data_IF_216561285199
#
_entry.id   IF_216561285199
#
_cell.length_a   1.000
_cell.length_b   1.000
_cell.length_c   1.000
_cell.angle_alpha   90.00
_cell.angle_beta   90.00
_cell.angle_gamma   90.00
#
_symmetry.space_group_name_H-M   'P 1'
#
loop_
_entity.id
_entity.type
_entity.pdbx_description
1 polymer ?
#
# COMPACT_ATOMS: atom_id res chain seq x y z
N UNK A 1 28.84 -21.84 -9.02
CA UNK A 1 30.33 -21.00 -9.36
C UNK A 1 29.64 -21.12 -10.87
N UNK A 2 29.34 -22.38 -11.55
CA UNK A 2 29.64 -22.55 -13.18
C UNK A 2 28.48 -21.61 -13.99
N UNK A 3 27.42 -21.42 -13.14
CA UNK A 3 26.29 -20.27 -13.79
C UNK A 3 26.77 -18.82 -13.60
N UNK A 4 27.96 -18.62 -13.04
CA UNK A 4 28.27 -16.76 -13.18
C UNK A 4 29.26 -16.77 -14.21
N UNK A 5 29.77 -18.13 -14.76
CA UNK A 5 30.10 -17.71 -16.30
C UNK A 5 29.65 -16.84 -17.41
N UNK A 6 28.64 -17.62 -17.04
CA UNK A 6 27.13 -17.47 -18.48
C UNK A 6 26.74 -16.38 -18.69
N UNK A 7 26.64 -15.44 -17.31
CA UNK A 7 26.37 -13.92 -16.98
C UNK A 7 27.04 -13.17 -18.03
N UNK A 8 28.42 -13.28 -18.55
CA UNK A 8 28.71 -12.44 -19.75
C UNK A 8 28.04 -12.51 -20.69
N UNK A 9 26.86 -12.91 -21.03
CA UNK A 9 26.14 -12.94 -21.77
C UNK A 9 25.10 -12.20 -22.33
N UNK A 10 24.19 -12.22 -20.89
CA UNK A 10 23.49 -11.36 -20.51
C UNK A 10 23.82 -9.63 -20.46
N UNK A 11 22.96 -8.94 -21.54
CA UNK A 11 22.97 -7.79 -22.10
C UNK A 11 21.78 -6.83 -21.75
N UNK A 12 22.13 -5.37 -21.79
CA UNK A 12 21.12 -4.55 -21.25
C UNK A 12 21.03 -3.52 -22.38
N UNK A 13 20.18 -2.95 -22.98
CA UNK A 13 20.73 -1.66 -23.37
C UNK A 13 20.83 -0.53 -22.78
N UNK A 14 21.97 0.17 -22.56
CA UNK A 14 22.57 1.42 -21.84
C UNK A 14 21.19 2.22 -22.34
N UNK A 15 21.23 3.10 -23.38
CA UNK A 15 20.06 3.69 -24.13
C UNK A 15 18.46 3.16 -23.51
N UNK A 16 17.86 4.19 -22.73
CA UNK A 16 16.49 3.97 -22.73
C UNK A 16 15.44 4.42 -24.12
N UNK A 17 15.88 4.56 -24.75
CA UNK A 17 15.65 5.44 -26.04
C UNK A 17 16.20 4.74 -27.26
N UNK A 18 15.66 3.89 -28.31
CA UNK A 18 16.31 3.24 -29.21
C UNK A 18 16.53 4.51 -30.51
N UNK A 19 18.19 3.72 -31.10
CA UNK A 19 18.52 4.66 -31.95
C UNK A 19 17.14 4.83 -32.94
N UNK A 20 17.11 6.66 -33.35
CA UNK A 20 16.18 6.86 -34.59
C UNK A 20 14.68 6.84 -34.01
N UNK A 21 14.58 6.74 -33.21
CA UNK A 21 13.00 6.66 -31.70
C UNK A 21 12.47 8.00 -32.35
N UNK A 22 12.36 9.20 -33.07
CA UNK A 22 12.70 10.63 -32.92
C UNK A 22 12.25 11.20 -31.58
N UNK A 23 11.03 12.46 -31.35
CA UNK A 23 10.70 13.05 -30.08
C UNK A 23 9.75 11.88 -29.47
N UNK A 24 9.98 12.04 -28.27
CA UNK A 24 9.54 11.60 -27.38
C UNK A 24 8.32 12.62 -26.67
N UNK A 25 6.93 12.03 -26.84
CA UNK A 25 5.65 12.74 -26.51
C UNK A 25 5.09 11.90 -25.29
N UNK A 26 5.82 11.32 -25.22
CA UNK A 26 4.87 10.31 -23.95
C UNK A 26 5.68 9.36 -23.15
N UNK A 27 5.89 9.96 -21.49
CA UNK A 27 7.22 8.95 -20.67
C UNK A 27 6.11 8.12 -19.54
N UNK A 28 5.96 7.10 -19.56
CA UNK A 28 5.81 6.89 -18.16
C UNK A 28 6.27 5.81 -17.41
N UNK A 29 6.33 6.04 -15.90
CA UNK A 29 7.00 4.53 -15.47
C UNK A 29 6.28 3.73 -15.12
N UNK A 30 6.36 2.08 -15.18
CA UNK A 30 5.53 1.02 -14.82
C UNK A 30 6.58 0.21 -13.71
N UNK A 31 5.94 0.15 -12.53
CA UNK A 31 6.43 -0.88 -11.86
C UNK A 31 5.73 -1.60 -11.26
N UNK A 32 6.28 -3.11 -11.60
CA UNK A 32 5.36 -4.00 -11.04
C UNK A 32 6.48 -5.01 -9.48
N UNK A 33 5.58 -5.36 -8.91
CA UNK A 33 5.85 -5.83 -7.69
C UNK A 33 5.14 -7.06 -7.45
N UNK A 34 6.06 -8.56 -6.73
CA UNK A 34 5.62 -9.21 -6.33
C UNK A 34 6.19 -9.91 -5.12
N UNK A 35 6.01 -11.32 -4.60
CA UNK A 35 6.53 -11.59 -3.77
C UNK A 35 6.02 -13.65 -3.83
N UNK A 36 7.15 -14.00 -3.22
CA UNK A 36 7.14 -15.64 -3.18
C UNK A 36 7.74 -16.02 -1.49
N UNK A 37 7.88 -17.44 -1.38
CA UNK A 37 8.48 -17.70 -0.20
C UNK A 37 9.93 -17.78 0.04
N UNK A 38 10.32 -17.09 -1.43
CA UNK A 38 11.98 -17.44 -1.56
C UNK A 38 12.48 -15.85 -1.46
N UNK A 39 11.70 -14.74 -1.95
CA UNK A 39 12.01 -13.66 -1.51
C UNK A 39 11.12 -12.90 -2.43
N UNK A 40 10.99 -11.44 -2.73
CA UNK A 40 10.35 -10.55 -2.74
C UNK A 40 11.28 -9.45 -3.60
N UNK A 41 10.24 -9.07 -4.56
CA UNK A 41 10.63 -8.20 -5.29
C UNK A 41 10.31 -6.92 -6.77
N UNK A 42 10.64 -6.11 -6.98
CA UNK A 42 10.08 -5.11 -7.62
C UNK A 42 11.00 -4.99 -9.08
N UNK A 43 10.28 -4.60 -9.95
CA UNK A 43 10.72 -4.42 -11.68
C UNK A 43 10.51 -3.29 -12.45
N UNK A 44 11.21 -2.19 -12.40
CA UNK A 44 10.82 -1.11 -13.18
C UNK A 44 10.83 -1.01 -14.82
N UNK A 45 10.26 -0.29 -15.51
CA UNK A 45 10.09 0.10 -16.92
C UNK A 45 9.58 0.93 -17.43
N UNK A 46 10.23 1.83 -18.17
CA UNK A 46 9.73 2.77 -19.04
C UNK A 46 9.19 2.95 -19.85
N UNK A 47 7.60 3.10 -20.26
CA UNK A 47 6.94 3.39 -21.51
C UNK A 47 7.19 4.47 -22.15
N UNK A 48 7.78 4.12 -23.26
CA UNK A 48 7.90 6.21 -24.11
C UNK A 48 6.86 5.66 -26.04
N UNK A 49 6.06 7.04 -25.95
CA UNK A 49 5.73 7.13 -27.30
C UNK A 49 6.49 8.26 -27.95
N UNK A 50 6.23 8.00 -29.25
CA UNK A 50 7.45 9.24 -30.00
C UNK A 50 5.41 9.39 -30.98
N UNK A 51 6.31 10.81 -31.85
CA UNK A 51 5.59 11.55 -32.92
C UNK A 51 5.20 10.90 -33.65
N UNK A 52 5.37 9.61 -33.82
CA UNK A 52 5.21 8.51 -34.95
C UNK A 52 4.37 7.53 -34.27
N UNK A 53 3.70 7.39 -33.25
CA UNK A 53 2.71 6.59 -32.53
C UNK A 53 4.04 5.28 -32.59
N UNK A 54 5.00 5.15 -32.50
CA UNK A 54 6.08 4.03 -32.37
C UNK A 54 6.06 4.29 -30.37
N UNK A 55 5.56 2.91 -29.86
CA UNK A 55 5.53 2.44 -28.55
C UNK A 55 6.60 1.32 -28.39
N UNK A 56 7.60 1.70 -27.08
CA UNK A 56 8.81 1.40 -26.74
C UNK A 56 8.88 1.24 -25.49
N UNK A 57 9.15 -0.27 -24.79
CA UNK A 57 9.12 -0.33 -23.29
C UNK A 57 10.79 -0.79 -23.16
N UNK A 58 11.22 0.19 -22.06
CA UNK A 58 12.76 -0.25 -21.94
C UNK A 58 12.63 -0.64 -20.53
N UNK A 59 13.30 -1.58 -20.50
CA UNK A 59 13.60 -2.09 -18.65
C UNK A 59 14.69 -0.88 -18.30
N UNK A 60 14.18 -0.78 -16.74
CA UNK A 60 15.23 0.22 -16.27
C UNK A 60 15.79 -0.31 -15.27
N UNK A 61 15.36 -1.41 -14.22
CA UNK A 61 15.73 -1.92 -12.95
C UNK A 61 14.54 -2.97 -12.72
N UNK A 62 15.39 -4.31 -12.35
CA UNK A 62 15.26 -5.05 -11.44
C UNK A 62 15.54 -5.25 -9.84
N UNK A 63 14.61 -5.45 -9.09
CA UNK A 63 15.39 -5.13 -7.51
C UNK A 63 14.81 -6.59 -7.04
N UNK A 64 15.57 -7.34 -6.39
CA UNK A 64 15.00 -8.66 -5.72
C UNK A 64 15.83 -8.63 -4.27
N UNK A 65 15.13 -8.90 -3.11
CA UNK A 65 15.66 -9.36 -1.79
C UNK A 65 15.26 -10.58 -1.37
N UNK A 66 15.70 -11.45 -0.53
CA UNK A 66 15.52 -12.77 0.11
C UNK A 66 15.06 -12.19 1.11
N UNK A 67 13.57 -13.87 1.47
CA UNK A 67 12.88 -13.64 2.12
C UNK A 67 13.15 -13.60 3.88
N UNK A 68 13.05 -12.43 4.56
CA UNK A 68 13.44 -12.81 5.97
C UNK A 68 13.67 -14.05 6.81
N UNK A 69 14.76 -14.21 7.13
CA UNK A 69 14.78 -15.32 8.33
C UNK A 69 14.07 -15.39 9.23
N UNK A 70 13.00 -14.24 9.82
CA UNK A 70 12.06 -14.55 10.74
C UNK A 70 10.54 -14.34 9.81
N UNK A 71 10.01 -15.77 9.75
CA UNK A 71 8.73 -15.84 9.03
C UNK A 71 7.74 -14.39 8.87
N UNK A 72 7.45 -14.25 7.93
CA UNK A 72 6.72 -13.13 7.66
C UNK A 72 5.40 -13.94 6.60
N UNK A 73 4.44 -13.06 6.64
CA UNK A 73 3.32 -13.79 5.58
C UNK A 73 3.59 -13.51 3.94
N UNK A 74 3.24 -13.89 3.48
CA UNK A 74 2.85 -14.34 1.68
C UNK A 74 2.16 -12.45 1.71
N UNK A 75 1.53 -11.97 2.15
CA UNK A 75 0.38 -10.57 1.95
C UNK A 75 1.56 -9.55 2.82
N UNK A 76 1.83 -9.95 3.73
CA UNK A 76 2.60 -8.71 3.72
C UNK A 76 4.16 -8.67 3.40
N UNK A 77 4.91 -9.64 2.71
CA UNK A 77 5.63 -9.49 1.80
C UNK A 77 5.64 -8.53 0.26
N UNK A 78 4.41 -9.34 -0.09
CA UNK A 78 3.97 -8.58 -1.27
C UNK A 78 3.82 -7.33 -1.00
N UNK A 79 2.92 -6.60 0.15
CA UNK A 79 2.43 -5.46 0.60
C UNK A 79 4.01 -4.42 0.76
N UNK A 80 5.24 -5.57 0.98
CA UNK A 80 6.54 -5.13 1.40
C UNK A 80 7.42 -5.16 -0.29
N UNK A 81 7.04 -5.63 -1.10
CA UNK A 81 7.38 -5.34 -2.61
C UNK A 81 6.76 -4.18 -3.11
N UNK A 82 5.34 -3.75 -2.85
CA UNK A 82 4.72 -2.38 -3.34
C UNK A 82 5.24 -1.30 -2.77
N UNK A 83 5.71 -1.69 -1.46
CA UNK A 83 6.37 -0.45 -0.84
C UNK A 83 7.70 -0.24 -1.40
N UNK A 84 8.51 -1.47 -1.67
CA UNK A 84 9.67 -1.06 -2.86
C UNK A 84 9.58 -0.28 -4.05
N UNK A 85 8.79 -1.15 -4.51
CA UNK A 85 8.13 -0.24 -5.76
C UNK A 85 8.02 1.14 -5.89
N UNK A 86 7.39 1.61 -4.65
CA UNK A 86 6.91 3.18 -4.21
C UNK A 86 8.37 4.07 -4.02
N UNK A 87 9.27 3.28 -3.64
CA UNK A 87 10.50 3.71 -3.27
C UNK A 87 11.69 3.85 -4.56
N UNK A 88 11.17 3.13 -5.82
CA UNK A 88 11.92 3.35 -6.76
C UNK A 88 11.19 4.49 -7.75
N UNK A 89 10.33 4.54 -7.74
CA UNK A 89 9.39 5.56 -8.19
C UNK A 89 10.00 6.63 -7.58
N UNK A 90 9.99 7.33 -6.89
CA UNK A 90 10.42 8.36 -6.19
C UNK A 90 11.68 9.09 -6.48
N UNK A 91 13.28 7.42 -6.58
CA UNK A 91 13.66 7.55 -7.43
C UNK A 91 14.10 8.27 -8.78
N UNK A 92 13.35 7.29 -9.15
CA UNK A 92 13.30 7.13 -11.22
C UNK A 92 12.66 8.59 -11.38
N UNK A 93 11.74 8.87 -10.44
CA UNK A 93 11.21 10.37 -11.36
C UNK A 93 12.03 11.44 -10.76
N UNK A 94 12.80 11.16 -10.03
CA UNK A 94 13.93 12.04 -9.65
C UNK A 94 15.31 11.87 -10.64
N UNK A 95 15.45 11.37 -11.06
CA UNK A 95 16.99 10.96 -11.66
C UNK A 95 16.73 11.01 -13.28
N UNK A 96 15.43 10.68 -13.54
CA UNK A 96 15.05 10.96 -15.30
C UNK A 96 15.12 12.16 -15.19
N UNK A 97 15.61 12.99 -15.99
CA UNK A 97 15.47 14.44 -16.33
C UNK A 97 14.63 14.51 -17.62
N UNK A 98 13.29 14.16 -17.53
CA UNK A 98 13.02 14.20 -18.72
C UNK A 98 11.06 14.52 -18.17
N UNK A 99 9.65 14.12 -19.08
CA UNK A 99 8.48 14.92 -18.41
C UNK A 99 7.95 13.28 -18.79
N UNK A 100 7.53 12.75 -17.27
CA UNK A 100 7.02 11.98 -16.92
C UNK A 100 5.71 11.98 -16.40
N UNK A 101 4.56 11.07 -17.08
CA UNK A 101 3.14 10.93 -17.05
C UNK A 101 3.39 10.46 -15.38
N UNK A 102 2.13 10.21 -14.72
CA UNK A 102 1.91 9.75 -13.28
C UNK A 102 2.27 8.06 -13.19
N UNK A 103 2.82 7.58 -12.61
CA UNK A 103 3.35 6.18 -12.91
C UNK A 103 2.55 5.16 -12.43
N UNK A 104 2.01 3.70 -12.99
CA UNK A 104 1.78 3.04 -12.86
C UNK A 104 2.26 1.51 -11.99
N UNK A 105 1.64 1.17 -10.87
CA UNK A 105 2.01 0.34 -10.27
C UNK A 105 1.33 -1.01 -10.11
N UNK A 106 2.11 -1.98 -10.05
CA UNK A 106 1.21 -3.40 -10.94
C UNK A 106 1.41 -4.61 -9.96
N UNK A 107 0.51 -4.60 -9.26
CA UNK A 107 0.89 -6.09 -7.83
C UNK A 107 -0.30 -6.99 -8.36
N UNK A 108 -0.64 -7.89 -6.68
CA UNK A 108 -1.81 -9.09 -7.21
C UNK A 108 -2.78 -8.37 -6.55
N UNK A 109 -3.86 -9.01 -6.01
CA UNK A 109 -5.22 -8.36 -5.67
C UNK A 109 -5.24 -8.42 -4.15
N UNK A 110 -4.65 -8.85 -3.62
CA UNK A 110 -4.44 -8.54 -2.32
C UNK A 110 -3.61 -7.05 -1.53
N UNK A 111 -2.45 -6.93 -2.14
CA UNK A 111 -2.08 -5.71 -2.15
C UNK A 111 -3.34 -4.29 -2.50
N UNK A 112 -3.63 -4.48 -3.49
CA UNK A 112 -4.96 -3.63 -4.00
C UNK A 112 -6.20 -3.85 -3.05
N UNK A 113 -6.73 -4.47 -2.51
CA UNK A 113 -7.53 -4.64 -1.40
C UNK A 113 -6.99 -3.72 -0.31
N UNK A 114 -5.85 -4.02 -0.05
CA UNK A 114 -5.20 -3.11 1.27
C UNK A 114 -5.32 -1.87 0.73
N UNK A 115 -4.54 -1.36 -0.31
CA UNK A 115 -4.34 -0.11 -0.87
C UNK A 115 -5.98 0.85 -0.98
N UNK A 116 -7.04 -0.01 -1.73
CA UNK A 116 -8.37 0.83 -1.58
C UNK A 116 -8.97 0.50 -0.57
N UNK A 117 -8.83 -0.25 0.86
CA UNK A 117 -9.15 0.17 1.88
C UNK A 117 -9.41 1.40 2.43
N UNK A 118 -10.75 1.38 2.74
CA UNK A 118 -11.05 2.66 3.20
C UNK A 118 -11.55 3.34 4.86
N UNK A 119 -12.21 1.56 4.93
CA UNK A 119 -13.66 1.45 5.97
C UNK A 119 -12.49 0.71 7.14
N UNK A 120 -11.42 0.03 6.63
CA UNK A 120 -11.07 -1.25 7.65
C UNK A 120 -9.75 -0.89 8.58
N UNK A 121 -9.94 -0.90 10.12
CA UNK A 121 -8.37 -0.80 10.77
C UNK A 121 -7.69 -1.48 10.31
N UNK A 122 -6.77 -1.61 10.15
CA UNK A 122 -5.59 -2.76 10.20
C UNK A 122 -4.39 -2.71 11.05
N UNK A 123 -4.00 -4.22 11.39
CA UNK A 123 -2.57 -3.68 12.39
C UNK A 123 -1.27 -3.43 11.69
N UNK A 124 -0.28 -2.70 12.83
CA UNK A 124 0.20 -1.70 12.23
C UNK A 124 1.20 -1.94 11.92
N UNK A 125 1.48 -2.92 11.00
CA UNK A 125 2.57 -3.34 10.28
C UNK A 125 1.78 -3.02 8.57
N UNK A 126 0.68 -3.72 8.01
CA UNK A 126 -0.24 -2.95 7.14
C UNK A 126 -0.75 -1.44 6.89
N UNK A 127 -1.15 -1.16 8.03
CA UNK A 127 -1.01 0.37 8.26
C UNK A 127 -0.21 1.30 7.87
N UNK A 128 1.27 0.86 8.18
CA UNK A 128 2.18 1.76 8.29
C UNK A 128 2.52 1.49 6.79
N UNK A 129 2.86 0.20 6.06
CA UNK A 129 3.00 0.14 4.61
C UNK A 129 2.18 0.56 3.84
N UNK A 130 0.94 0.28 4.21
CA UNK A 130 -0.02 1.13 3.10
C UNK A 130 0.13 2.75 3.44
N UNK A 131 -0.02 3.44 4.65
CA UNK A 131 0.89 5.14 4.80
C UNK A 131 1.63 5.13 4.18
N UNK A 132 2.66 4.37 4.13
CA UNK A 132 4.42 4.59 3.49
C UNK A 132 3.93 4.60 1.74
N UNK A 133 2.90 3.86 1.14
CA UNK A 133 2.83 3.94 -0.16
C UNK A 133 1.92 5.07 -0.46
N UNK A 134 0.97 5.51 0.13
CA UNK A 134 -0.14 6.41 -0.17
C UNK A 134 0.66 7.52 0.04
N UNK A 135 1.67 7.76 0.66
CA UNK A 135 2.52 9.20 0.59
C UNK A 135 2.95 9.32 -0.64
N UNK A 136 3.27 8.61 -1.60
CA UNK A 136 3.91 8.25 -2.76
C UNK A 136 3.22 8.05 -4.00
N UNK A 137 1.76 7.92 -3.97
CA UNK A 137 0.97 7.44 -4.75
C UNK A 137 -0.15 7.47 -4.46
N UNK A 138 -1.14 7.33 -5.34
CA UNK A 138 -3.04 7.42 -5.29
C UNK A 138 -2.82 6.10 -5.66
N UNK A 139 -4.35 5.67 -4.61
CA UNK A 139 -4.67 4.06 -4.82
C UNK A 139 -5.62 4.15 -6.17
N UNK A 140 -5.51 4.82 -7.52
CA UNK A 140 -5.75 5.10 -8.70
C UNK A 140 -4.69 4.93 -9.43
N UNK A 141 -3.36 4.97 -9.36
CA UNK A 141 -2.18 4.18 -9.72
C UNK A 141 -2.00 2.74 -9.74
N UNK A 142 -2.49 1.92 -8.55
CA UNK A 142 -2.61 0.82 -8.59
C UNK A 142 -3.25 0.04 -9.44
N UNK A 143 -2.84 -1.15 -10.44
CA UNK A 143 -4.00 -2.11 -11.12
C UNK A 143 -3.49 -3.69 -10.48
N UNK A 144 -4.12 -4.39 -10.88
CA UNK A 144 -3.91 -5.55 -11.10
C UNK A 144 -2.63 -6.13 -12.22
N UNK A 145 -2.24 -7.36 -11.66
CA UNK A 145 -1.82 -8.04 -12.40
C UNK A 145 -1.71 -9.36 -12.16
N UNK A 146 -2.14 -10.29 -13.24
CA UNK A 146 -1.70 -11.74 -12.73
C UNK A 146 -0.57 -12.34 -12.75
N UNK A 147 -0.03 -13.39 -12.13
CA UNK A 147 1.43 -13.76 -11.61
C UNK A 147 1.91 -14.02 -13.08
N UNK A 148 1.27 -14.85 -13.93
CA UNK A 148 1.60 -15.18 -15.34
C UNK A 148 2.06 -13.88 -16.31
N UNK A 149 1.77 -13.23 -15.92
CA UNK A 149 2.19 -11.73 -16.98
C UNK A 149 2.87 -10.81 -15.73
N UNK A 150 2.88 -11.04 -14.48
CA UNK A 150 3.63 -10.63 -13.98
C UNK A 150 5.23 -10.84 -13.85
N UNK A 151 6.07 -9.68 -14.67
CA UNK A 151 8.00 -9.97 -14.53
C UNK A 151 8.37 -10.27 -13.19
N UNK A 152 8.12 -9.01 -11.89
CA UNK A 152 8.50 -9.48 -10.47
C UNK A 152 8.35 -10.53 -10.09
N UNK A 153 7.54 -11.37 -10.17
CA UNK A 153 7.82 -12.91 -10.25
C UNK A 153 9.05 -13.65 -10.10
N UNK A 154 9.90 -13.13 -11.44
CA UNK A 154 11.13 -13.66 -11.75
C UNK A 154 11.93 -13.34 -10.69
N UNK A 155 12.06 -12.10 -10.42
CA UNK A 155 12.56 -11.53 -9.35
C UNK A 155 12.19 -11.92 -7.71
N UNK A 156 10.73 -12.14 -7.85
CA UNK A 156 10.46 -12.65 -5.68
C UNK A 156 11.23 -14.05 -6.12
N UNK A 157 10.83 -15.11 -7.33
CA UNK A 157 11.38 -16.67 -6.86
C UNK A 157 13.19 -16.72 -7.72
N UNK A 158 13.44 -15.87 -8.10
CA UNK A 158 14.62 -15.90 -8.45
C UNK A 158 14.34 -16.84 -10.14
N UNK A 159 15.51 -16.62 -10.98
CA UNK A 159 15.61 -17.39 -12.16
C UNK A 159 16.74 -18.21 -12.44
N UNK A 160 16.86 -19.14 -12.88
CA UNK A 160 18.54 -19.94 -13.20
C UNK A 160 18.97 -19.20 -14.96
N UNK A 161 20.27 -18.71 -14.74
CA UNK A 161 20.90 -17.99 -15.50
C UNK A 161 20.86 -18.48 -17.24
N UNK A 162 20.49 -19.71 -17.38
CA UNK A 162 20.10 -20.04 -19.16
C UNK A 162 18.39 -19.36 -18.80
N UNK A 163 17.71 -19.90 -18.08
CA UNK A 163 16.51 -19.02 -18.51
C UNK A 163 16.53 -17.83 -18.53
N UNK A 164 17.17 -17.15 -17.68
CA UNK A 164 17.47 -15.67 -17.77
C UNK A 164 17.71 -15.06 -19.08
N UNK A 165 18.85 -15.92 -19.82
CA UNK A 165 19.57 -15.78 -21.15
C UNK A 165 18.66 -15.68 -22.01
N UNK A 166 17.47 -16.88 -21.85
CA UNK A 166 16.21 -17.14 -22.68
C UNK A 166 15.26 -16.24 -23.06
N UNK A 167 15.13 -15.62 -21.55
CA UNK A 167 13.34 -15.01 -21.91
C UNK A 167 14.21 -13.49 -21.83
N UNK A 168 13.68 -13.04 -22.88
CA UNK A 168 13.59 -11.83 -24.01
C UNK A 168 12.56 -10.68 -22.91
N UNK A 169 11.57 -11.41 -22.66
CA UNK A 169 10.17 -10.71 -21.57
C UNK A 169 10.95 -9.91 -20.78
N UNK A 170 11.88 -10.65 -20.15
CA UNK A 170 12.53 -9.76 -18.47
C UNK A 170 12.75 -8.56 -19.12
N UNK A 171 13.63 -8.21 -19.86
CA UNK A 171 14.48 -6.65 -20.47
C UNK A 171 13.39 -6.13 -21.70
N UNK A 172 12.50 -6.95 -22.30
CA UNK A 172 11.54 -6.13 -23.05
C UNK A 172 10.42 -5.73 -22.36
N UNK A 173 9.59 -6.07 -21.10
CA UNK A 173 8.58 -5.93 -20.32
C UNK A 173 7.56 -6.85 -21.03
N UNK A 174 6.71 -6.87 -20.41
CA UNK A 174 5.23 -8.05 -20.79
C UNK A 174 4.72 -6.93 -21.75
N UNK A 175 4.38 -7.77 -23.01
CA UNK A 175 3.83 -7.62 -24.06
C UNK A 175 2.43 -6.80 -24.07
N UNK A 176 1.83 -6.90 -23.07
CA UNK A 176 0.50 -5.66 -22.94
C UNK A 176 0.81 -4.34 -22.74
N UNK A 177 2.24 -4.15 -21.90
CA UNK A 177 2.23 -2.72 -21.95
C UNK A 177 2.41 -1.84 -23.18
N UNK A 178 2.78 -2.51 -24.72
CA UNK A 178 2.96 -2.10 -25.81
C UNK A 178 1.53 -2.09 -26.81
N UNK A 179 0.63 -2.61 -25.53
CA UNK A 179 -1.02 -2.41 -26.65
C UNK A 179 -1.79 -1.28 -26.39
N UNK A 180 -2.34 -0.79 -26.59
CA UNK A 180 -3.54 0.27 -26.04
C UNK A 180 -3.90 -0.30 -24.64
N UNK A 181 -3.80 0.84 -24.08
CA UNK A 181 -4.73 0.67 -22.65
C UNK A 181 -5.54 -0.23 -22.57
N UNK A 182 -6.50 0.12 -22.78
CA UNK A 182 -7.81 -0.66 -23.08
C UNK A 182 -7.58 -2.33 -22.76
N UNK A 183 -6.61 -2.96 -23.77
CA UNK A 183 -6.09 -3.83 -23.52
C UNK A 183 -5.31 -4.87 -22.30
N UNK A 184 -5.09 -3.72 -21.07
CA UNK A 184 -4.04 -3.67 -20.16
C UNK A 184 -4.83 -4.56 -19.33
N UNK A 185 -4.00 -5.29 -18.38
CA UNK A 185 -4.87 -5.93 -17.27
C UNK A 185 -6.18 -5.24 -16.27
N UNK A 186 -7.70 -6.31 -16.48
CA UNK A 186 -8.15 -5.21 -15.69
C UNK A 186 -8.35 -5.97 -14.28
N UNK A 187 -9.04 -4.68 -13.27
CA UNK A 187 -8.44 -4.80 -12.03
C UNK A 187 -9.70 -5.67 -10.98
N UNK A 188 -9.90 -6.78 -10.05
CA UNK A 188 -10.63 -7.28 -10.10
C UNK A 188 -11.72 -6.62 -9.11
N UNK A 189 -13.22 -7.36 -9.45
CA UNK A 189 -14.24 -6.57 -8.81
C UNK A 189 -14.00 -6.87 -7.10
N UNK A 190 -14.19 -5.81 -6.79
CA UNK A 190 -14.63 -5.69 -5.17
C UNK A 190 -12.87 -5.08 -4.90
N UNK A 191 -12.28 -5.04 -5.30
CA UNK A 191 -10.78 -4.64 -4.83
C UNK A 191 -10.47 -3.53 -4.14
N UNK A 192 -11.53 -3.35 -3.04
CA UNK A 192 -11.78 -2.27 -1.73
C UNK A 192 -12.23 -3.13 -0.71
N UNK A 193 -13.28 -3.97 -1.52
CA UNK A 193 -14.02 -5.16 -0.03
C UNK A 193 -12.85 -5.91 0.65
N UNK A 194 -12.39 -5.79 1.85
CA UNK A 194 -11.82 -6.81 2.70
C UNK A 194 -12.58 -7.38 3.98
N UNK A 195 -12.65 -9.07 3.64
CA UNK A 195 -13.75 -9.66 4.42
C UNK A 195 -13.28 -9.33 5.93
N UNK A 196 -13.87 -8.89 7.07
CA UNK A 196 -13.46 -8.97 8.41
C UNK A 196 -12.78 -9.71 9.21
N UNK A 197 -12.39 -10.79 8.46
CA UNK A 197 -12.08 -11.78 8.83
C UNK A 197 -10.32 -12.34 8.52
N UNK A 198 -10.01 -11.12 7.69
CA UNK A 198 -8.59 -10.96 7.29
C UNK A 198 -7.70 -11.08 8.94
N UNK A 199 -6.90 -11.57 8.62
CA UNK A 199 -5.96 -11.75 9.85
C UNK A 199 -5.41 -10.37 9.79
N UNK A 200 -4.87 -9.67 9.01
CA UNK A 200 -4.74 -8.05 9.10
C UNK A 200 -5.54 -7.02 9.14
N UNK A 201 -7.12 -7.10 9.26
CA UNK A 201 -7.56 -6.68 10.04
C UNK A 201 -8.01 -6.74 11.38
N UNK A 202 -8.02 -5.38 12.33
CA UNK A 202 -8.54 -5.49 13.74
C UNK A 202 -9.71 -5.46 13.78
N UNK A 203 -10.21 -6.56 14.84
CA UNK A 203 -11.54 -6.88 14.65
C UNK A 203 -12.56 -5.51 15.36
N UNK A 204 -13.32 -5.23 15.13
CA UNK A 204 -13.93 -3.71 15.57
C UNK A 204 -14.44 -4.13 17.01
N UNK A 205 -13.65 -3.53 17.92
CA UNK A 205 -14.35 -3.67 19.64
C UNK A 205 -15.69 -2.91 19.59
N UNK A 206 -16.30 -3.32 19.56
CA UNK A 206 -17.78 -3.09 20.05
C UNK A 206 -17.54 -2.99 21.42
N UNK A 207 -17.80 -1.49 22.40
CA UNK A 207 -17.74 -1.04 23.26
C UNK A 207 -19.57 -1.33 23.80
N UNK A 208 -19.94 -2.67 24.51
CA UNK A 208 -21.33 -2.73 24.53
C UNK A 208 -21.50 -1.96 25.69
N UNK A 209 -22.06 -1.20 25.74
CA UNK A 209 -22.62 -0.60 27.33
C UNK A 209 -23.83 -0.77 27.70
N UNK A 210 -23.64 -1.44 29.25
CA UNK A 210 -24.73 -2.37 29.60
C UNK A 210 -25.35 -1.10 30.33
N UNK A 211 -26.46 -0.71 30.33
CA UNK A 211 -27.36 0.05 30.56
C UNK A 211 -28.08 -1.22 31.80
N UNK A 212 -27.39 -1.28 32.90
CA UNK A 212 -28.10 -2.07 34.13
C UNK A 212 -29.15 -1.07 34.26
N UNK A 213 -30.42 -1.37 33.42
CA UNK A 213 -31.82 -0.85 34.22
C UNK A 213 -31.51 -1.79 35.88
N UNK A 214 -31.53 -0.83 36.64
CA UNK A 214 -31.32 -1.38 38.31
C UNK A 214 -32.98 -1.25 38.46
N UNK A 215 -33.93 -2.58 38.03
CA UNK A 215 -34.76 -2.39 39.12
C UNK A 215 -34.65 -3.48 40.13
N UNK A 216 -33.95 -2.91 40.87
CA UNK A 216 -33.27 -3.10 42.26
C UNK A 216 -34.26 -2.20 43.32
N UNK A 217 -35.34 -2.44 44.02
CA UNK A 217 -35.56 -1.75 44.65
C UNK A 217 -35.06 -0.95 45.38
N UNK A 218 -33.88 -1.51 46.24
CA UNK A 218 -32.78 -1.29 47.12
C UNK A 218 -31.64 -0.32 46.38
N UNK A 219 -31.42 -0.27 45.13
CA UNK A 219 -29.90 0.41 45.01
C UNK A 219 -30.07 1.39 45.15
N UNK A 220 -29.51 2.18 45.84
CA UNK A 220 -28.86 3.43 46.55
C UNK A 220 -28.60 4.06 44.84
N UNK A 221 -29.19 5.05 44.10
CA UNK A 221 -28.84 6.03 43.26
C UNK A 221 -26.90 6.47 43.53
N UNK A 222 -26.34 6.36 42.30
CA UNK A 222 -25.10 6.26 42.07
C UNK A 222 -24.69 7.66 42.57
N UNK A 223 -25.42 8.92 42.46
CA UNK A 223 -25.31 9.81 43.35
C UNK A 223 -25.24 9.72 44.91
N UNK A 224 -26.43 9.08 45.47
CA UNK A 224 -26.75 8.80 46.66
C UNK A 224 -25.46 8.06 47.52
N UNK A 225 -24.65 6.72 46.66
CA UNK A 225 -23.96 6.37 47.09
C UNK A 225 -22.65 7.25 46.87
N UNK A 226 -22.28 7.65 46.14
CA UNK A 226 -20.86 9.09 45.93
C UNK A 226 -21.20 10.08 47.33
N UNK A 227 -22.41 10.57 47.72
CA UNK A 227 -22.73 11.11 48.66
C UNK A 227 -22.72 10.31 50.28
N UNK A 228 -22.88 9.11 50.40
CA UNK A 228 -23.00 8.55 51.57
C UNK A 228 -21.19 7.95 51.66
N UNK A 229 -20.70 7.74 50.69
CA UNK A 229 -19.31 7.44 50.57
C UNK A 229 -18.53 8.17 51.47
N UNK A 230 -18.21 9.63 51.48
CA UNK A 230 -17.65 10.49 51.69
C UNK A 230 -18.42 11.00 52.99
N UNK A 231 -17.31 11.27 53.98
CA UNK A 231 -17.80 11.77 55.34
C UNK A 231 -17.66 12.92 55.22
N UNK A 232 -17.00 14.13 54.14
CA UNK A 232 -16.91 15.02 54.21
C UNK A 232 -16.63 15.83 52.97
N UNK A 233 -17.87 16.81 52.92
CA UNK A 233 -18.46 17.83 51.83
C UNK A 233 -17.43 18.41 51.17
N UNK A 234 -16.11 19.01 51.69
CA UNK A 234 -14.85 19.48 51.18
C UNK A 234 -14.21 18.14 49.96
N UNK A 235 -14.42 17.15 50.58
CA UNK A 235 -13.76 15.99 49.31
C UNK A 235 -14.69 15.35 49.15
N UNK A 236 -16.24 15.49 49.19
CA UNK A 236 -16.70 14.75 47.82
C UNK A 236 -16.80 16.05 46.60
N UNK A 237 -17.05 17.31 46.86
CA UNK A 237 -16.85 18.47 46.04
C UNK A 237 -15.48 18.37 45.21
N UNK A 238 -14.76 18.30 46.01
CA UNK A 238 -13.27 17.85 45.22
C UNK A 238 -13.33 17.09 44.35
N UNK A 239 -13.63 15.52 44.68
CA UNK A 239 -13.94 14.70 43.85
C UNK A 239 -14.96 14.83 42.64
N UNK A 240 -15.77 15.81 42.84
CA UNK A 240 -17.13 15.63 41.84
C UNK A 240 -16.69 16.71 40.83
N UNK A 241 -15.66 17.53 41.11
CA UNK A 241 -15.17 18.44 40.60
C UNK A 241 -14.06 17.99 39.76
N UNK A 242 -13.04 16.91 40.20
CA UNK A 242 -11.90 16.06 39.32
C UNK A 242 -12.47 15.68 38.06
N UNK A 243 -14.04 14.56 38.75
CA UNK A 243 -14.61 14.35 37.54
C UNK A 243 -15.45 14.79 36.62
N UNK A 244 -15.79 15.83 36.82
CA UNK A 244 -16.35 16.87 35.93
C UNK A 244 -15.59 17.19 34.99
N UNK A 245 -13.96 17.64 35.44
CA UNK A 245 -12.89 18.24 34.80
C UNK A 245 -12.45 17.46 33.84
N UNK A 246 -12.54 15.89 34.18
CA UNK A 246 -11.89 14.42 33.27
C UNK A 246 -12.76 14.39 32.17
N UNK A 247 -14.09 14.56 32.58
CA UNK A 247 -15.30 14.31 31.47
C UNK A 247 -15.07 15.40 30.38
N UNK A 248 -15.10 16.99 30.53
CA UNK A 248 -14.75 18.03 30.09
C UNK A 248 -13.52 17.84 29.11
N UNK A 249 -12.48 17.25 29.46
CA UNK A 249 -11.39 16.69 28.88
C UNK A 249 -11.28 15.79 27.54
N UNK A 250 -11.97 14.96 28.10
CA UNK A 250 -12.31 13.65 27.47
C UNK A 250 -13.44 14.10 25.87
N UNK A 251 -14.18 15.10 26.40
CA UNK A 251 -15.23 15.57 25.50
C UNK A 251 -14.51 16.09 23.98
N UNK A 252 -13.24 17.32 24.85
CA UNK A 252 -13.04 18.34 24.14
C UNK A 252 -11.68 17.45 23.24
N UNK A 253 -10.93 16.27 23.81
CA UNK A 253 -10.32 15.33 22.97
C UNK A 253 -10.98 14.85 22.16
N UNK A 254 -12.31 14.00 22.21
CA UNK A 254 -13.30 13.25 21.19
C UNK A 254 -13.53 14.27 19.80
N UNK A 255 -13.92 15.54 20.61
CA UNK A 255 -14.15 16.54 19.45
C UNK A 255 -13.14 16.68 18.25
N UNK A 256 -11.85 17.23 18.65
CA UNK A 256 -10.58 17.51 18.02
C UNK A 256 -10.60 16.05 17.37
N UNK A 257 -10.63 15.00 17.75
CA UNK A 257 -10.09 13.87 17.13
C UNK A 257 -11.20 13.73 15.39
N UNK A 258 -12.57 13.76 16.36
CA UNK A 258 -13.80 14.06 15.37
C UNK A 258 -13.28 14.48 13.89
N UNK A 259 -12.79 16.11 14.60
CA UNK A 259 -12.71 17.20 13.85
C UNK A 259 -11.38 16.93 12.59
N UNK A 260 -10.39 16.69 13.06
CA UNK A 260 -9.06 15.70 12.32
C UNK A 260 -9.44 15.02 11.49
N UNK A 261 -10.47 13.93 11.79
CA UNK A 261 -11.01 12.59 11.19
C UNK A 261 -12.06 13.78 10.07
N UNK A 262 -12.27 14.65 10.09
CA UNK A 262 -13.31 15.24 8.86
C UNK A 262 -12.33 16.35 8.33
N UNK A 263 -11.66 17.00 8.39
CA UNK A 263 -10.17 17.79 7.57
C UNK A 263 -9.60 17.01 6.93
N UNK A 264 -9.20 15.77 7.37
CA UNK A 264 -8.60 14.67 6.74
C UNK A 264 -9.43 14.23 5.42
N UNK A 265 -10.66 14.37 5.76
CA UNK A 265 -11.86 13.78 4.41
C UNK A 265 -12.34 14.65 3.72
N UNK A 266 -12.23 15.91 4.24
CA UNK A 266 -12.19 16.93 3.33
C UNK A 266 -11.13 17.35 2.55
N UNK A 267 -10.17 17.62 2.91
CA UNK A 267 -8.46 17.93 2.28
C UNK A 267 -8.15 16.99 0.91
N UNK A 268 -9.02 15.87 1.39
CA UNK A 268 -9.37 14.49 0.00
C UNK A 268 -10.22 14.72 -1.41
N UNK A 269 -11.34 16.34 -0.89
CA UNK A 269 -12.32 16.27 -1.67
C UNK A 269 -11.94 17.44 -3.11
N UNK A 270 -11.24 18.44 -2.21
CA UNK A 270 -10.57 19.61 -2.94
C UNK A 270 -9.55 19.54 -3.78
N UNK A 271 -9.31 18.12 -4.65
CA UNK A 271 -8.93 17.96 -5.37
C UNK A 271 -9.26 17.44 -6.79
N UNK A 272 -10.30 17.93 -6.76
CA UNK A 272 -11.10 17.28 -8.17
C UNK A 272 -11.76 18.41 -8.31
#
# INVERSE_FOLDING_TARGET
MQELCQLKDFKVDRCLKPAEFGEITFAQLHHFADASEDGYGTVTYLLLHNSHQQVHCAFIMGKSRVAPLKPITIPRMELTAATVAGRMDMIWRKELQMQLQDSIFWTNCIVLKYINNETSRFRTFVANRVSEILKVSRPSQWRYVNTSSNPADLASRGLKVESLLKNVTWVSGPQFLIRPEEEWPVNPDGSGEISPEDPEVKRSVTVNTIQTEVEDVDAVDTVTRMINYFSSWIRLRRVVCWILRLKNLLLCLSRKRKQKSLELAQSGIDET
#
